data_IF_137609834270
#
_entry.id   IF_137609834270
#
_cell.length_a   1.000
_cell.length_b   1.000
_cell.length_c   1.000
_cell.angle_alpha   90.00
_cell.angle_beta   90.00
_cell.angle_gamma   90.00
#
_symmetry.space_group_name_H-M   'P 1'
#
loop_
_entity.id
_entity.type
_entity.pdbx_description
1 polymer ?
#
# COMPACT_ATOMS: atom_id res chain seq x y z
N UNK A 1 14.57 6.57 6.14
CA UNK A 1 15.21 8.49 6.36
C UNK A 1 13.54 8.76 6.38
N UNK A 2 13.08 9.21 8.20
CA UNK A 2 11.33 9.88 8.15
C UNK A 2 12.01 11.38 8.05
N UNK A 3 10.95 12.22 7.13
CA UNK A 3 11.13 13.49 7.19
C UNK A 3 9.65 14.22 6.29
N UNK A 4 9.71 15.32 6.48
CA UNK A 4 8.59 16.25 5.19
C UNK A 4 8.89 16.79 4.79
N UNK A 5 8.23 16.85 3.17
CA UNK A 5 8.29 17.63 2.00
C UNK A 5 6.60 18.87 2.17
N UNK A 6 7.11 19.69 1.61
CA UNK A 6 6.01 20.73 1.77
C UNK A 6 5.99 20.74 0.28
N UNK A 7 4.53 20.39 -0.65
CA UNK A 7 4.51 20.16 -1.84
C UNK A 7 3.29 20.93 -2.00
N UNK A 8 3.33 21.93 -3.17
CA UNK A 8 2.58 22.09 -3.89
C UNK A 8 1.65 21.74 -4.35
N UNK A 9 -0.06 22.06 -4.09
CA UNK A 9 -0.54 21.25 -4.48
C UNK A 9 -1.49 20.90 -6.16
N UNK A 10 -0.85 22.31 -6.70
CA UNK A 10 -1.69 23.05 -7.89
C UNK A 10 -0.26 21.79 -8.87
N UNK A 11 0.65 21.72 -8.41
CA UNK A 11 1.95 21.65 -9.52
C UNK A 11 2.91 20.13 -8.91
N UNK A 12 2.29 20.24 -7.55
CA UNK A 12 3.05 18.56 -7.32
C UNK A 12 4.68 18.91 -7.14
N UNK A 13 5.19 20.00 -6.74
CA UNK A 13 6.57 19.96 -6.90
C UNK A 13 6.73 20.87 -5.23
N UNK A 14 7.85 19.87 -5.11
CA UNK A 14 8.24 19.76 -3.76
C UNK A 14 9.11 21.47 -3.62
N UNK A 15 8.54 22.28 -2.34
CA UNK A 15 9.00 23.63 -2.37
C UNK A 15 10.87 23.85 -1.62
N UNK A 16 10.45 22.50 -0.45
CA UNK A 16 11.51 22.10 0.65
C UNK A 16 11.40 20.93 0.96
N UNK A 17 12.34 20.13 1.73
CA UNK A 17 12.44 18.73 2.31
C UNK A 17 13.28 19.05 3.71
N UNK A 18 12.57 18.47 5.00
CA UNK A 18 13.45 18.50 5.75
C UNK A 18 13.32 17.14 6.32
N UNK A 19 14.49 16.37 5.94
CA UNK A 19 15.13 15.74 6.75
C UNK A 19 15.78 15.70 7.98
N UNK A 20 15.36 15.51 8.70
CA UNK A 20 16.04 15.46 10.63
C UNK A 20 16.08 13.99 10.44
N UNK A 21 17.52 13.07 11.02
CA UNK A 21 17.45 12.34 11.13
C UNK A 21 16.14 11.52 12.07
N UNK A 22 15.19 10.61 11.49
CA UNK A 22 14.07 10.62 12.39
C UNK A 22 13.31 11.46 13.38
N UNK A 23 13.01 12.02 12.62
CA UNK A 23 11.88 13.70 13.13
C UNK A 23 10.37 12.91 12.48
N UNK A 24 9.65 12.42 13.85
CA UNK A 24 8.31 11.69 13.67
C UNK A 24 6.57 12.84 13.50
N UNK A 25 7.09 14.52 14.18
CA UNK A 25 6.24 15.43 14.57
C UNK A 25 6.97 16.07 14.15
N UNK A 26 5.85 17.21 13.13
CA UNK A 26 6.43 18.30 12.04
C UNK A 26 6.66 19.29 13.57
N UNK A 27 7.31 20.39 13.82
CA UNK A 27 7.07 21.19 14.77
C UNK A 27 6.29 21.88 14.84
N UNK A 28 5.32 22.53 15.33
CA UNK A 28 4.26 23.36 15.53
C UNK A 28 3.67 24.42 15.39
N UNK A 29 5.07 24.77 14.84
CA UNK A 29 4.84 26.40 14.06
C UNK A 29 5.92 26.46 12.83
N UNK A 30 5.79 25.13 11.78
CA UNK A 30 6.54 25.50 11.11
C UNK A 30 5.18 26.58 10.04
N UNK A 31 6.02 26.77 8.97
CA UNK A 31 5.04 28.26 7.81
C UNK A 31 4.60 26.91 6.50
N UNK A 32 3.37 26.84 6.95
CA UNK A 32 2.76 26.00 5.61
C UNK A 32 2.13 27.00 4.66
N UNK A 33 2.80 27.29 3.62
CA UNK A 33 2.62 28.26 2.25
C UNK A 33 1.09 27.53 2.14
N UNK A 34 -0.22 28.75 1.86
CA UNK A 34 -1.24 28.67 1.69
C UNK A 34 -1.91 27.82 0.44
N UNK A 35 -1.15 27.32 -0.28
CA UNK A 35 -1.50 26.12 -1.32
C UNK A 35 -0.29 24.82 -1.31
N UNK A 36 0.47 24.96 0.05
CA UNK A 36 0.74 23.57 0.33
C UNK A 36 0.55 22.40 0.86
N UNK A 37 0.86 21.29 0.74
CA UNK A 37 0.56 19.66 2.05
C UNK A 37 1.74 19.21 2.29
N UNK A 38 1.93 19.38 3.63
CA UNK A 38 2.80 18.52 4.76
C UNK A 38 2.72 17.24 4.06
N UNK A 39 3.49 16.76 3.51
CA UNK A 39 3.35 14.89 3.29
C UNK A 39 4.63 14.62 4.48
N UNK A 40 4.42 13.29 4.93
CA UNK A 40 5.89 12.66 5.60
C UNK A 40 6.41 11.71 4.09
N UNK A 41 7.66 12.17 4.20
CA UNK A 41 8.71 11.54 3.79
C UNK A 41 9.69 9.91 3.94
N UNK A 42 9.10 8.66 4.17
CA UNK A 42 9.59 7.96 4.41
C UNK A 42 10.38 6.99 3.42
N UNK A 43 11.96 7.27 3.30
CA UNK A 43 12.70 6.64 2.33
C UNK A 43 12.25 4.95 2.81
N UNK A 44 11.76 4.58 2.24
CA UNK A 44 11.01 3.18 2.49
C UNK A 44 11.90 2.14 3.09
N UNK A 45 9.90 2.01 3.85
CA UNK A 45 9.83 0.54 4.65
C UNK A 45 9.72 0.77 6.10
N UNK A 46 8.39 1.42 6.74
CA UNK A 46 7.99 0.22 8.10
C UNK A 46 6.75 0.30 8.64
N UNK A 47 6.01 1.42 8.06
CA UNK A 47 4.79 1.27 8.77
C UNK A 47 3.64 1.17 7.53
N UNK A 48 3.20 0.07 7.85
CA UNK A 48 1.35 -0.80 6.93
C UNK A 48 0.53 0.15 7.01
N UNK A 49 0.22 1.13 8.11
CA UNK A 49 -0.70 1.55 8.21
C UNK A 49 -0.81 2.95 7.33
N UNK A 50 -0.17 4.07 7.06
CA UNK A 50 -0.10 5.48 6.94
C UNK A 50 -0.13 5.58 5.23
N UNK A 51 -1.01 5.78 4.69
CA UNK A 51 -0.80 5.77 3.13
C UNK A 51 -0.36 7.51 2.77
N UNK A 52 -0.11 7.03 1.17
CA UNK A 52 0.39 8.37 0.56
C UNK A 52 2.31 8.46 0.48
N UNK A 53 2.70 8.22 -0.43
CA UNK A 53 4.35 8.05 -0.12
C UNK A 53 4.18 9.14 -1.77
N UNK A 54 5.27 10.10 -1.63
CA UNK A 54 5.41 10.57 -2.72
C UNK A 54 6.55 10.55 -3.66
N UNK A 55 6.76 9.84 -4.48
CA UNK A 55 7.75 9.58 -5.97
C UNK A 55 8.26 11.32 -6.20
N UNK A 56 9.51 11.61 -5.75
CA UNK A 56 10.39 12.75 -5.53
C UNK A 56 10.21 12.40 -7.26
N UNK A 57 11.02 12.08 -7.79
CA UNK A 57 11.47 11.56 -9.33
C UNK A 57 10.34 12.07 -10.41
N UNK A 58 9.42 11.43 -10.12
CA UNK A 58 8.14 11.81 -10.96
C UNK A 58 7.23 12.37 -10.43
N UNK A 59 6.91 13.21 -9.37
CA UNK A 59 6.47 14.07 -8.78
C UNK A 59 4.94 13.67 -8.78
N UNK A 60 4.76 12.45 -7.83
CA UNK A 60 3.49 11.88 -8.10
C UNK A 60 3.36 11.65 -6.72
N UNK A 61 2.12 11.51 -6.19
CA UNK A 61 1.50 10.91 -4.64
C UNK A 61 1.50 9.53 -5.49
N UNK A 62 1.93 8.58 -4.18
CA UNK A 62 2.15 7.01 -4.20
C UNK A 62 0.86 6.31 -3.72
N UNK A 63 -0.28 6.20 -3.72
CA UNK A 63 -1.42 5.43 -2.99
C UNK A 63 -0.93 4.04 -3.13
N UNK A 64 -0.95 3.22 -1.86
CA UNK A 64 -0.82 2.00 -1.15
C UNK A 64 -2.49 1.49 -1.94
N UNK A 65 -2.38 0.34 -2.04
CA UNK A 65 -3.63 -0.83 -2.27
C UNK A 65 -3.61 -1.54 -0.90
N UNK A 66 -5.11 -1.89 -0.77
CA UNK A 66 -5.47 -2.78 0.41
C UNK A 66 -5.40 -4.23 0.03
N UNK A 67 -4.75 -4.97 1.16
CA UNK A 67 -5.41 -6.83 0.66
C UNK A 67 -5.87 -6.90 2.21
N UNK A 68 -6.89 -7.92 2.02
CA UNK A 68 -7.30 -8.22 2.86
C UNK A 68 -7.97 -9.85 2.64
N UNK A 69 -8.25 -10.39 3.70
CA UNK A 69 -8.59 -11.90 3.53
C UNK A 69 -10.06 -11.86 4.44
N UNK A 70 -11.26 -12.50 4.02
CA UNK A 70 -12.48 -12.80 4.87
C UNK A 70 -12.30 -13.47 5.92
N UNK A 71 -10.82 -14.24 6.32
CA UNK A 71 -10.72 -14.96 7.37
C UNK A 71 -8.95 -14.76 7.71
N UNK A 72 -8.68 -14.40 8.84
CA UNK A 72 -7.16 -14.45 9.10
C UNK A 72 -6.64 -15.70 9.49
N UNK A 73 -7.46 -16.76 9.82
CA UNK A 73 -7.04 -18.43 10.27
C UNK A 73 -8.05 -19.14 9.51
N UNK A 74 -7.47 -20.18 8.97
CA UNK A 74 -8.64 -21.25 7.96
C UNK A 74 -7.94 -22.71 8.32
N UNK A 75 -8.44 -23.60 8.04
CA UNK A 75 -8.07 -24.63 8.01
C UNK A 75 -7.87 -25.40 6.62
N UNK A 76 -6.02 -26.02 6.24
CA UNK A 76 -5.76 -26.87 5.46
C UNK A 76 -7.30 -27.74 4.51
N UNK A 77 -7.29 -27.17 2.83
CA UNK A 77 -8.37 -27.29 2.41
C UNK A 77 -9.33 -26.63 2.19
N UNK A 78 -9.52 -25.22 2.60
CA UNK A 78 -10.53 -24.54 3.16
C UNK A 78 -9.86 -23.59 2.31
N UNK A 79 -11.41 -22.66 1.66
CA UNK A 79 -11.66 -21.82 0.57
C UNK A 79 -11.78 -20.97 1.31
N UNK A 80 -10.83 -19.61 1.42
CA UNK A 80 -10.81 -18.33 1.80
C UNK A 80 -10.89 -17.34 0.71
N UNK A 81 -11.84 -16.07 0.73
CA UNK A 81 -11.76 -15.01 -0.06
C UNK A 81 -11.01 -14.26 -0.06
N UNK A 82 -10.58 -13.50 -0.52
CA UNK A 82 -8.81 -12.69 -1.13
C UNK A 82 -9.80 -11.49 -1.40
N UNK A 83 -9.59 -10.21 -1.07
CA UNK A 83 -10.13 -9.05 -1.70
C UNK A 83 -8.76 -8.02 -1.74
N UNK A 84 -8.68 -7.73 -2.96
CA UNK A 84 -7.76 -6.46 -3.22
C UNK A 84 -8.77 -4.81 -3.53
N UNK A 85 -8.53 -4.36 -3.11
CA UNK A 85 -8.87 -2.73 -3.15
C UNK A 85 -7.85 -1.50 -3.18
N UNK A 86 -8.22 -0.65 -4.47
CA UNK A 86 -7.44 0.50 -4.72
C UNK A 86 -7.96 1.66 -3.96
N UNK A 87 -7.68 2.54 -3.74
CA UNK A 87 -8.34 3.59 -3.04
C UNK A 87 -8.80 4.67 -4.15
N UNK A 88 -8.59 4.19 -5.52
CA UNK A 88 -9.52 4.87 -6.00
C UNK A 88 -10.52 3.90 -7.03
N UNK A 89 -11.83 4.33 -7.43
CA UNK A 89 -12.27 3.01 -7.59
C UNK A 89 -12.62 3.24 -9.40
N UNK A 90 -11.99 3.58 -10.37
CA UNK A 90 -11.97 4.17 -11.72
C UNK A 90 -10.44 3.22 -12.05
N UNK A 91 -10.01 2.57 -11.15
CA UNK A 91 -8.51 1.95 -11.51
C UNK A 91 -9.10 0.33 -12.18
N UNK A 92 -8.39 -0.16 -13.53
CA UNK A 92 -8.63 -1.21 -14.09
C UNK A 92 -7.86 -1.84 -14.75
N UNK A 93 -7.07 -2.55 -14.12
CA UNK A 93 -5.84 -3.21 -14.45
C UNK A 93 -5.37 -4.90 -13.83
N UNK A 94 -4.59 -5.20 -14.51
CA UNK A 94 -4.09 -6.97 -13.65
C UNK A 94 -3.29 -6.59 -12.51
N UNK A 95 -3.45 -7.23 -11.42
CA UNK A 95 -2.40 -7.60 -10.67
C UNK A 95 -2.23 -8.68 -10.26
N UNK A 96 -0.61 -8.85 -9.83
CA UNK A 96 -0.22 -10.44 -9.71
C UNK A 96 -0.30 -10.87 -8.17
N UNK A 97 -0.72 -11.36 -7.54
CA UNK A 97 -0.68 -11.99 -6.24
C UNK A 97 0.07 -13.47 -6.19
N UNK A 98 0.42 -13.39 -4.37
CA UNK A 98 1.71 -14.24 -4.34
C UNK A 98 0.57 -15.02 -2.77
N UNK A 99 0.56 -16.07 -2.90
CA UNK A 99 0.06 -16.41 -1.63
C UNK A 99 0.95 -17.58 -1.34
N UNK A 100 1.68 -17.61 -0.16
CA UNK A 100 2.79 -18.84 0.10
C UNK A 100 3.67 -19.23 -1.15
N UNK A 101 3.62 -20.35 -1.66
CA UNK A 101 3.58 -21.17 -3.06
C UNK A 101 3.20 -20.55 -4.20
N UNK A 102 2.04 -20.25 -4.04
CA UNK A 102 0.75 -19.88 -5.23
C UNK A 102 1.01 -18.65 -5.74
N UNK A 103 1.15 -18.78 -6.82
CA UNK A 103 0.80 -16.89 -7.48
C UNK A 103 -0.27 -16.96 -8.81
N UNK A 104 -0.71 -16.18 -8.75
CA UNK A 104 -1.77 -15.66 -9.91
C UNK A 104 -2.19 -14.18 -10.56
N UNK A 105 -2.50 -13.79 -11.47
CA UNK A 105 -3.30 -12.55 -12.21
C UNK A 105 -4.53 -12.39 -12.13
N UNK A 106 -5.04 -11.42 -11.33
CA UNK A 106 -5.90 -11.26 -10.84
C UNK A 106 -6.52 -9.47 -11.83
N UNK A 107 -7.71 -9.72 -12.62
CA UNK A 107 -8.33 -8.98 -13.11
C UNK A 107 -9.14 -7.92 -12.06
N UNK A 108 -8.29 -6.23 -11.89
CA UNK A 108 -9.08 -5.29 -10.91
C UNK A 108 -10.09 -4.50 -11.98
N UNK A 109 -11.44 -4.40 -11.41
CA UNK A 109 -12.53 -3.85 -12.10
C UNK A 109 -13.14 -2.86 -11.53
N UNK A 110 -13.31 -1.34 -11.60
CA UNK A 110 -13.27 -0.26 -10.69
C UNK A 110 -12.71 -0.09 -9.34
N UNK A 111 -11.47 -0.35 -9.26
CA UNK A 111 -10.83 -0.79 -8.21
C UNK A 111 -11.26 -1.88 -7.11
N UNK A 112 -11.51 -2.71 -7.54
CA UNK A 112 -12.04 -3.89 -6.76
C UNK A 112 -12.13 -5.08 -7.15
N UNK A 113 -11.72 -6.09 -6.51
CA UNK A 113 -11.10 -7.60 -6.97
C UNK A 113 -11.58 -8.29 -5.73
N UNK A 114 -12.27 -9.29 -6.30
CA UNK A 114 -12.66 -10.36 -4.67
C UNK A 114 -12.20 -12.06 -5.50
N UNK A 115 -11.62 -12.61 -5.40
CA UNK A 115 -11.07 -13.89 -5.60
C UNK A 115 -10.38 -14.87 -4.53
N UNK A 116 -11.22 -15.95 -5.05
CA UNK A 116 -10.89 -17.54 -4.24
C UNK A 116 -9.90 -18.03 -4.13
N UNK A 117 -9.01 -18.27 -2.97
CA UNK A 117 -7.89 -19.22 -2.62
C UNK A 117 -7.97 -20.45 -1.93
N UNK A 118 -7.85 -21.24 -2.34
CA UNK A 118 -8.15 -23.10 -1.52
C UNK A 118 -6.69 -23.02 -0.49
N UNK A 119 -6.82 -23.27 0.34
CA UNK A 119 -5.82 -23.23 1.49
C UNK A 119 -4.72 -24.36 1.32
N UNK A 120 -3.86 -24.36 0.63
CA UNK A 120 -2.79 -25.56 0.36
C UNK A 120 -1.30 -25.89 1.22
N UNK A 121 -1.16 -24.71 1.98
CA UNK A 121 0.25 -25.17 2.75
C UNK A 121 -0.52 -24.50 4.32
N UNK A 122 0.33 -25.04 4.95
CA UNK A 122 -0.03 -24.91 6.61
C UNK A 122 1.30 -23.82 7.20
N UNK A 123 1.00 -22.87 7.78
CA UNK A 123 1.56 -21.98 8.69
C UNK A 123 1.18 -20.77 7.95
N UNK A 124 1.61 -19.41 8.49
CA UNK A 124 1.90 -17.86 8.38
C UNK A 124 1.58 -18.03 6.99
N UNK A 125 0.83 -17.45 6.01
CA UNK A 125 1.09 -17.42 4.80
C UNK A 125 1.06 -15.72 4.67
N UNK A 126 1.94 -14.88 3.87
CA UNK A 126 1.60 -13.75 3.46
C UNK A 126 1.57 -13.97 1.79
N UNK A 127 -0.13 -12.93 1.92
CA UNK A 127 -0.86 -12.89 0.92
C UNK A 127 -0.04 -11.22 0.09
N UNK A 128 0.75 -10.73 -0.79
CA UNK A 128 1.50 -10.05 -1.45
C UNK A 128 0.24 -9.47 -2.83
N UNK A 129 0.67 -8.33 -2.89
CA UNK A 129 -0.10 -8.02 -4.52
C UNK A 129 1.03 -6.98 -4.99
N UNK A 130 1.11 -7.52 -6.29
CA UNK A 130 1.87 -6.29 -7.15
C UNK A 130 1.14 -5.35 -8.49
N UNK A 131 1.60 -4.20 -8.04
CA UNK A 131 0.58 -3.45 -9.05
C UNK A 131 1.44 -2.23 -10.19
N UNK A 132 1.16 -2.16 -11.03
CA UNK A 132 1.57 -1.39 -11.99
C UNK A 132 1.06 -0.08 -11.88
N UNK A 133 -0.34 0.41 -11.07
CA UNK A 133 -0.52 1.86 -10.88
C UNK A 133 -0.56 2.23 -9.03
N UNK A 134 0.06 1.59 -8.75
CA UNK A 134 0.16 1.41 -7.09
C UNK A 134 1.34 0.82 -6.56
N UNK A 135 2.19 1.88 -5.76
CA UNK A 135 3.38 1.01 -5.61
C UNK A 135 3.95 1.05 -4.03
N UNK A 136 4.82 -0.28 -3.24
CA UNK A 136 4.82 -0.72 -2.09
C UNK A 136 4.13 -1.78 -2.19
N UNK A 137 4.93 -2.66 -1.73
CA UNK A 137 4.77 -3.79 -1.14
C UNK A 137 3.18 -4.08 0.00
N UNK A 138 1.95 -4.77 -1.00
CA UNK A 138 1.03 -4.57 0.03
C UNK A 138 0.89 -5.64 0.43
N UNK A 139 0.09 -6.55 1.68
CA UNK A 139 0.39 -8.00 2.39
C UNK A 139 -1.20 -7.71 3.14
N UNK A 140 -1.27 -8.69 3.19
CA UNK A 140 -1.78 -9.27 4.32
C UNK A 140 -1.66 -10.81 4.86
N UNK A 141 -1.99 -11.01 6.39
CA UNK A 141 -1.27 -12.36 7.15
C UNK A 141 -2.45 -13.41 6.80
N UNK A 142 -2.51 -14.76 6.41
CA UNK A 142 -3.33 -16.02 6.39
C UNK A 142 -2.63 -16.82 7.14
N UNK A 143 -2.92 -17.15 8.23
CA UNK A 143 -2.93 -18.85 9.16
C UNK A 143 -3.25 -19.65 8.82
N UNK A 144 -2.76 -20.52 8.53
CA UNK A 144 -3.06 -21.97 7.81
C UNK A 144 -3.02 -23.01 8.58
N UNK A 145 -3.98 -23.79 9.83
CA UNK A 145 -3.74 -24.48 10.43
C UNK A 145 -4.51 -26.31 9.71
N UNK A 146 -3.36 -27.02 10.18
CA UNK A 146 -4.16 -28.41 10.09
C UNK A 146 -5.71 -29.30 10.42
#
# INVERSE_FOLDING_TARGET
>A
MKGFAFVDKNSGNVDFIISWANVEILPENYPVGENQVVITIDNYNNDPQNYEAYDLENKVFLKKLTISTDKVRTLLGATVNVQIAYPDNTVNEMVHVTIGAVSKDVFVVNGNVTFSYNAQEIGILQVTATSSSIYGKNYANLEVLN
#
